data_IF_962793624293
#
_entry.id   IF_962793624293
#
_cell.length_a   1.000
_cell.length_b   1.000
_cell.length_c   1.000
_cell.angle_alpha   90.00
_cell.angle_beta   90.00
_cell.angle_gamma   90.00
#
_symmetry.space_group_name_H-M   'P 1'
#
loop_
_entity.id
_entity.type
_entity.pdbx_description
1 polymer ?
#
# COMPACT_ATOMS: atom_id res chain seq x y z
N UNK A 1 21.69 13.92 -12.53
CA UNK A 1 20.49 13.62 -11.54
C UNK A 1 20.85 14.55 -10.31
N UNK A 2 20.14 15.11 -9.51
CA UNK A 2 20.82 15.78 -8.05
C UNK A 2 21.03 14.76 -7.43
N UNK A 3 21.85 15.08 -7.00
CA UNK A 3 22.10 13.74 -5.51
C UNK A 3 21.63 14.53 -4.44
N UNK A 4 21.23 15.21 -4.15
CA UNK A 4 20.11 15.67 -3.07
C UNK A 4 19.11 15.84 -2.94
N UNK A 5 17.74 14.75 -3.87
CA UNK A 5 16.61 15.08 -3.48
C UNK A 5 16.29 14.20 -1.95
N UNK A 6 15.65 14.66 -1.36
CA UNK A 6 14.97 14.28 -0.24
C UNK A 6 14.14 12.64 -0.48
N UNK A 7 14.52 11.64 0.15
CA UNK A 7 13.41 10.45 0.41
C UNK A 7 12.65 10.48 0.94
N UNK A 8 11.83 10.32 0.40
CA UNK A 8 10.16 10.05 1.23
C UNK A 8 9.55 8.69 1.38
N UNK A 9 9.69 8.11 2.79
CA UNK A 9 8.55 7.03 2.48
C UNK A 9 7.16 7.20 3.44
N UNK A 10 6.84 6.86 2.00
CA UNK A 10 5.14 6.97 2.42
C UNK A 10 4.86 5.09 3.01
N UNK A 11 4.06 5.25 3.59
CA UNK A 11 3.67 3.69 4.47
C UNK A 11 2.20 3.52 4.61
N UNK A 12 1.94 2.51 3.89
CA UNK A 12 0.81 1.98 3.83
C UNK A 12 0.29 1.60 5.34
N UNK A 13 -0.36 2.42 5.86
CA UNK A 13 -0.93 1.87 7.41
C UNK A 13 -1.39 0.76 7.32
N UNK A 14 -2.45 0.48 6.78
CA UNK A 14 -3.84 -0.21 6.54
C UNK A 14 -2.89 -2.05 6.48
N UNK A 15 -1.54 -1.97 5.27
CA UNK A 15 -1.06 -3.10 5.44
C UNK A 15 -0.51 -3.61 6.45
N UNK A 16 0.49 -2.69 7.10
CA UNK A 16 1.24 -3.00 8.32
C UNK A 16 0.51 -3.26 9.23
N UNK A 17 -0.85 -2.79 9.56
CA UNK A 17 -1.64 -2.82 10.67
C UNK A 17 -2.23 -4.13 10.96
N UNK A 18 -2.45 -4.94 9.42
CA UNK A 18 -3.50 -6.01 9.40
C UNK A 18 -2.70 -7.43 9.46
N UNK A 19 -1.32 -6.62 8.52
CA UNK A 19 -0.05 -8.09 8.73
C UNK A 19 0.18 -8.16 10.45
N UNK A 20 0.46 -7.76 11.22
CA UNK A 20 1.01 -7.09 12.68
C UNK A 20 -0.08 -7.86 13.21
N UNK A 21 -1.11 -7.67 13.08
CA UNK A 21 -2.30 -8.30 13.96
C UNK A 21 -2.48 -9.91 13.47
N UNK A 22 -2.42 -10.39 12.28
CA UNK A 22 -2.59 -11.70 11.91
C UNK A 22 -1.31 -12.47 12.27
N UNK A 23 -0.18 -12.12 12.06
CA UNK A 23 1.22 -12.50 12.29
C UNK A 23 1.01 -13.10 14.22
N UNK A 24 -0.27 -12.15 14.76
CA UNK A 24 -0.19 -12.87 16.34
C UNK A 24 -1.95 -13.48 16.72
N UNK A 25 -2.73 -13.14 16.21
CA UNK A 25 -3.93 -13.68 16.16
C UNK A 25 -3.82 -15.33 15.77
N UNK A 26 -3.21 -15.77 14.69
CA UNK A 26 -3.16 -16.83 14.43
C UNK A 26 -3.02 -17.90 15.63
N UNK A 27 -2.47 -17.53 16.76
CA UNK A 27 -1.98 -18.52 17.84
C UNK A 27 -3.06 -17.85 18.71
N UNK A 28 -3.89 -16.95 18.62
CA UNK A 28 -4.62 -16.08 20.23
C UNK A 28 -3.77 -15.65 21.05
N UNK A 29 -2.49 -15.13 20.84
CA UNK A 29 -1.90 -14.21 21.84
C UNK A 29 -1.77 -13.14 21.63
N UNK A 30 -2.90 -12.57 21.60
CA UNK A 30 -2.77 -10.78 21.91
C UNK A 30 -1.86 -10.49 22.77
N UNK A 31 -1.24 -9.38 23.05
CA UNK A 31 -1.11 -8.76 23.82
C UNK A 31 -1.88 -7.43 24.25
N UNK A 32 -2.33 -7.79 25.70
CA UNK A 32 -3.38 -6.63 26.09
C UNK A 32 -2.75 -5.73 27.42
N UNK A 33 -3.36 -4.49 27.10
CA UNK A 33 -2.74 -3.49 28.38
C UNK A 33 -3.64 -3.49 29.64
N UNK A 34 -3.31 -2.90 30.34
CA UNK A 34 -4.11 -3.02 31.75
C UNK A 34 -5.72 -2.41 31.97
N UNK A 35 -5.97 -1.95 30.62
CA UNK A 35 -7.20 -1.39 30.13
C UNK A 35 -8.42 -2.42 29.73
N UNK A 36 -7.91 -3.58 29.40
CA UNK A 36 -7.94 -5.24 28.38
C UNK A 36 -8.30 -4.65 27.10
N UNK A 37 -7.43 -3.66 26.40
CA UNK A 37 -7.40 -3.70 25.35
C UNK A 37 -6.14 -3.91 24.33
N UNK A 38 -6.42 -4.78 23.33
CA UNK A 38 -5.14 -5.66 22.43
C UNK A 38 -4.60 -4.64 21.68
N UNK A 39 -3.29 -4.70 21.81
CA UNK A 39 -2.22 -3.56 21.13
C UNK A 39 -0.87 -4.57 20.59
N UNK A 40 -1.58 -5.54 20.03
CA UNK A 40 -1.06 -6.49 18.47
C UNK A 40 -0.48 -5.78 17.70
N UNK A 41 -1.26 -5.62 17.06
CA UNK A 41 -1.54 -4.98 15.76
C UNK A 41 -0.62 -3.70 15.73
N UNK A 42 -0.66 -3.01 16.64
CA UNK A 42 0.07 -1.26 17.15
C UNK A 42 1.64 -1.79 16.99
N UNK A 43 1.43 -2.68 18.28
CA UNK A 43 3.40 -2.89 18.44
C UNK A 43 3.95 -3.68 17.39
N UNK A 44 3.07 -4.53 16.28
CA UNK A 44 3.40 -4.94 15.75
C UNK A 44 4.30 -3.87 13.98
N UNK A 45 3.17 -3.07 13.95
CA UNK A 45 2.68 -1.79 13.16
C UNK A 45 4.48 -1.12 13.47
N UNK A 46 4.52 -0.49 14.79
CA UNK A 46 5.60 0.02 14.75
C UNK A 46 6.89 -0.37 14.60
N UNK A 47 7.35 -1.58 14.76
CA UNK A 47 8.28 -2.72 15.02
C UNK A 47 8.82 -2.72 13.16
N UNK A 48 7.52 -2.80 12.31
CA UNK A 48 7.63 -2.83 10.77
C UNK A 48 8.15 -1.92 10.51
N UNK A 49 7.32 -0.26 11.03
CA UNK A 49 7.77 1.33 10.76
C UNK A 49 9.33 1.07 11.24
N UNK A 50 9.58 0.95 12.41
CA UNK A 50 10.83 1.20 12.84
C UNK A 50 11.87 0.54 12.21
N UNK A 51 12.14 -0.35 12.17
CA UNK A 51 12.75 -1.50 11.24
C UNK A 51 12.84 -0.91 9.82
N UNK A 52 12.16 -0.33 8.81
CA UNK A 52 11.78 -0.27 7.92
C UNK A 52 12.70 1.07 7.68
N UNK A 53 12.29 1.84 8.36
CA UNK A 53 13.23 3.57 8.75
C UNK A 53 14.31 3.14 8.49
N UNK A 54 14.76 2.79 10.17
CA UNK A 54 15.88 2.17 10.04
C UNK A 54 17.01 1.86 9.01
N UNK A 55 16.27 0.71 7.90
CA UNK A 55 16.47 0.26 7.21
C UNK A 55 17.01 1.51 5.73
N UNK A 56 16.07 2.03 5.37
CA UNK A 56 16.16 2.85 4.29
C UNK A 56 16.56 4.16 4.56
N UNK A 57 16.34 4.30 6.05
CA UNK A 57 16.93 6.03 6.91
C UNK A 57 16.35 7.01 5.30
N UNK A 58 14.84 6.90 5.64
CA UNK A 58 14.11 8.04 5.31
C UNK A 58 14.66 9.56 5.94
N UNK A 59 14.50 10.40 4.96
CA UNK A 59 14.28 12.34 5.57
C UNK A 59 13.33 12.47 5.88
N UNK A 60 12.00 11.99 5.11
CA UNK A 60 10.74 12.44 5.44
C UNK A 60 9.69 11.03 5.31
N UNK A 61 8.57 11.08 6.20
CA UNK A 61 7.64 9.93 6.37
C UNK A 61 6.40 10.33 6.65
N UNK A 62 5.28 9.73 5.78
CA UNK A 62 3.47 10.16 5.70
C UNK A 62 3.23 8.73 6.15
N UNK A 63 1.89 8.43 6.51
CA UNK A 63 1.53 6.85 6.74
C UNK A 63 0.08 7.56 6.38
N UNK A 64 -0.44 6.84 5.34
CA UNK A 64 -1.47 6.48 5.08
C UNK A 64 -2.62 5.68 5.62
N UNK A 65 -3.88 5.77 5.43
CA UNK A 65 -5.38 5.34 5.90
C UNK A 65 -6.30 5.44 5.03
N UNK A 66 -6.98 3.92 5.02
CA UNK A 66 -8.54 4.31 4.82
C UNK A 66 -9.34 4.97 6.02
N UNK A 67 -9.99 5.60 5.12
CA UNK A 67 -11.06 6.79 6.49
C UNK A 67 -12.48 6.33 6.29
N UNK A 68 -12.58 5.00 5.92
CA UNK A 68 -13.83 4.72 6.09
C UNK A 68 -14.19 3.14 5.11
N UNK A 69 -14.81 2.21 4.83
CA UNK A 69 -15.44 1.13 4.90
C UNK A 69 -15.99 1.73 3.28
N UNK A 70 -16.65 2.43 2.75
CA UNK A 70 -17.23 2.68 1.69
C UNK A 70 -16.25 3.72 0.49
N UNK A 71 -15.95 3.22 -0.58
CA UNK A 71 -15.36 4.31 -1.55
C UNK A 71 -16.01 4.32 -2.69
N UNK A 72 -15.53 5.24 -3.46
CA UNK A 72 -16.17 5.07 -5.03
C UNK A 72 -16.16 3.74 -5.90
N UNK A 73 -15.42 2.47 -5.24
CA UNK A 73 -15.17 1.63 -5.78
C UNK A 73 -16.75 0.81 -5.56
N UNK A 74 -17.12 1.03 -4.45
CA UNK A 74 -18.24 -0.10 -4.07
C UNK A 74 -19.22 0.50 -4.35
N UNK A 75 -19.12 2.43 -4.87
CA UNK A 75 -20.37 2.59 -5.63
C UNK A 75 -20.24 2.26 -7.30
N UNK A 76 -19.15 1.87 -8.08
CA UNK A 76 -19.03 1.69 -8.97
C UNK A 76 -19.34 0.29 -9.61
N UNK A 77 -18.90 -1.03 -8.29
CA UNK A 77 -19.17 -2.19 -8.50
C UNK A 77 -19.77 -3.29 -7.20
N UNK A 78 -20.63 -3.21 -6.71
CA UNK A 78 -21.16 -3.46 -5.40
C UNK A 78 -20.48 -4.80 -4.77
N UNK A 79 -20.14 -5.45 -5.46
CA UNK A 79 -19.15 -6.99 -5.38
C UNK A 79 -17.81 -6.83 -5.35
N UNK A 80 -17.53 -5.60 -5.65
CA UNK A 80 -15.91 -4.77 -4.69
C UNK A 80 -16.01 -5.21 -3.50
N UNK A 81 -15.16 -6.44 -3.22
CA UNK A 81 -14.61 -6.43 -1.67
C UNK A 81 -15.75 -7.12 -0.84
N UNK A 82 -16.34 -7.54 -1.26
CA UNK A 82 -17.99 -7.94 -0.54
C UNK A 82 -17.44 -9.35 0.03
N UNK A 83 -16.50 -9.93 -0.95
CA UNK A 83 -15.99 -11.00 0.02
C UNK A 83 -15.15 -11.12 1.63
N UNK A 84 -14.47 -9.70 1.35
CA UNK A 84 -13.82 -9.47 3.01
C UNK A 84 -14.93 -9.41 4.29
N UNK A 85 -14.27 -10.19 4.99
CA UNK A 85 -14.90 -10.35 6.56
C UNK A 85 -14.51 -9.33 7.11
N UNK A 86 -15.81 -8.65 7.84
CA UNK A 86 -15.63 -7.67 8.98
C UNK A 86 -14.15 -7.80 9.72
N UNK A 87 -13.41 -6.39 10.24
CA UNK A 87 -12.51 -6.48 10.63
C UNK A 87 -13.19 -7.41 12.61
N UNK A 88 -11.55 -8.05 12.74
CA UNK A 88 -11.94 -8.47 13.94
C UNK A 88 -12.34 -7.82 15.01
N UNK A 89 -13.10 -8.17 16.14
CA UNK A 89 -13.42 -6.91 17.03
C UNK A 89 -12.20 -6.91 18.11
N UNK A 90 -10.67 -7.48 17.73
CA UNK A 90 -9.54 -7.44 18.71
C UNK A 90 -9.02 -5.98 17.90
N UNK A 91 -9.48 -6.36 16.40
CA UNK A 91 -8.38 -5.08 15.74
C UNK A 91 -9.16 -4.10 15.72
N UNK A 92 -10.68 -4.10 15.62
CA UNK A 92 -11.23 -2.59 15.75
C UNK A 92 -10.72 -1.40 16.28
N UNK A 93 -10.61 -1.88 18.43
CA UNK A 93 -10.17 -0.48 18.92
C UNK A 93 -8.46 0.33 18.55
N UNK A 94 -7.48 -0.96 17.95
CA UNK A 94 -6.60 -0.59 17.57
C UNK A 94 -6.28 0.60 16.14
N UNK A 95 -7.68 0.90 15.47
CA UNK A 95 -7.43 1.48 13.84
C UNK A 95 -6.89 2.99 14.58
N UNK A 96 -8.28 3.41 15.63
CA UNK A 96 -7.02 4.97 16.12
C UNK A 96 -6.37 4.86 16.83
N UNK A 97 -6.23 4.09 17.77
CA UNK A 97 -5.01 4.24 18.64
C UNK A 97 -3.57 3.79 18.37
N UNK A 98 -3.13 3.30 16.70
CA UNK A 98 -2.04 3.01 15.73
C UNK A 98 -2.14 4.78 15.52
N UNK A 99 -3.27 5.79 14.90
CA UNK A 99 -2.83 6.65 14.24
C UNK A 99 -2.78 7.57 15.64
N UNK A 100 -2.80 8.10 16.80
CA UNK A 100 -2.15 8.25 17.62
C UNK A 100 -1.06 8.44 17.74
N UNK A 101 -0.32 6.75 18.18
CA UNK A 101 0.65 6.22 18.10
C UNK A 101 1.44 7.10 17.20
N UNK A 102 0.87 7.17 15.98
CA UNK A 102 1.79 7.82 14.67
C UNK A 102 1.62 9.60 15.15
N UNK A 103 0.91 10.04 15.63
CA UNK A 103 0.70 11.53 15.74
C UNK A 103 1.49 11.46 16.92
N UNK A 104 1.81 10.84 17.95
CA UNK A 104 2.71 11.17 18.35
C UNK A 104 4.14 11.11 18.69
N UNK A 105 4.69 10.62 16.99
CA UNK A 105 6.35 10.45 16.99
C UNK A 105 6.25 12.01 15.75
N UNK A 106 4.98 12.80 15.99
CA UNK A 106 4.90 13.96 14.91
C UNK A 106 5.11 13.70 13.35
N UNK A 107 4.24 12.68 13.24
CA UNK A 107 4.44 11.60 11.62
C UNK A 107 2.76 12.07 11.14
N UNK A 108 2.85 13.05 9.46
CA UNK A 108 1.61 12.72 9.29
C UNK A 108 0.78 11.42 9.21
N UNK A 109 -0.42 11.88 9.63
CA UNK A 109 -1.70 10.58 9.25
C UNK A 109 -2.52 11.30 8.42
N UNK A 110 -2.68 10.35 6.93
CA UNK A 110 -2.49 11.14 5.58
C UNK A 110 -3.98 9.94 5.09
N UNK A 111 -4.89 10.37 4.70
CA UNK A 111 -6.59 9.81 4.74
C UNK A 111 -7.37 10.66 4.19
N UNK A 112 -8.36 9.98 3.43
CA UNK A 112 -9.93 10.77 2.42
C UNK A 112 -10.82 9.86 2.40
N UNK A 113 -12.14 10.67 3.12
CA UNK A 113 -12.82 9.72 3.03
C UNK A 113 -13.79 9.63 1.82
N UNK A 114 -14.21 8.76 1.32
CA UNK A 114 -14.33 7.88 -0.36
C UNK A 114 -13.20 6.97 -0.62
N UNK A 115 -12.22 7.45 -0.69
CA UNK A 115 -10.96 7.03 -1.33
C UNK A 115 -10.07 5.87 -0.50
N UNK A 116 -9.48 5.15 -0.68
CA UNK A 116 -8.45 4.59 -0.30
C UNK A 116 -7.36 4.47 0.17
N UNK A 117 -6.77 3.92 1.15
CA UNK A 117 -5.09 4.06 1.42
C UNK A 117 -4.58 4.43 0.08
N UNK A 118 -4.30 3.15 -0.73
CA UNK A 118 -3.79 3.24 -2.39
C UNK A 118 -4.11 4.50 -2.74
N UNK A 119 -4.73 5.20 -3.09
CA UNK A 119 -4.82 6.67 -3.82
C UNK A 119 -4.80 7.94 -3.23
N UNK A 120 -4.48 7.69 -2.05
CA UNK A 120 -4.00 9.26 -1.23
C UNK A 120 -2.40 8.53 -1.25
N UNK A 121 -1.62 7.52 -1.49
CA UNK A 121 -0.27 7.21 -1.56
C UNK A 121 0.39 7.30 -3.08
N UNK A 122 -0.57 6.97 -4.16
CA UNK A 122 -0.71 6.74 -5.60
C UNK A 122 -0.55 8.98 -5.66
N UNK A 123 -1.56 9.55 -5.31
CA UNK A 123 -1.38 11.26 -5.51
C UNK A 123 -0.43 11.73 -4.81
N UNK A 124 0.10 10.96 -3.63
CA UNK A 124 1.27 11.64 -2.85
C UNK A 124 2.45 11.34 -3.89
N UNK A 125 2.59 9.96 -3.89
CA UNK A 125 3.48 9.55 -4.82
C UNK A 125 3.98 10.38 -6.22
N UNK A 126 3.26 10.59 -6.78
CA UNK A 126 3.08 11.28 -8.33
C UNK A 126 3.26 12.58 -8.08
N UNK A 127 2.50 13.56 -6.64
CA UNK A 127 2.56 14.87 -6.87
C UNK A 127 4.39 15.33 -6.46
N UNK A 128 4.62 14.39 -5.50
CA UNK A 128 6.19 14.94 -4.57
C UNK A 128 7.43 14.10 -5.18
N UNK A 129 7.08 12.75 -6.62
CA UNK A 129 8.37 12.86 -7.26
C UNK A 129 9.67 13.74 -8.02
N UNK A 130 8.89 14.98 -8.61
CA UNK A 130 9.62 16.27 -9.01
C UNK A 130 10.38 16.34 -8.00
N UNK A 131 10.07 16.60 -6.78
CA UNK A 131 10.69 17.00 -5.19
C UNK A 131 11.67 16.02 -4.83
N UNK A 132 10.68 14.57 -4.20
CA UNK A 132 11.22 13.63 -3.20
C UNK A 132 11.96 12.32 -4.56
N UNK A 133 12.89 11.63 -3.80
CA UNK A 133 12.70 10.29 -3.91
C UNK A 133 11.68 8.87 -3.18
N UNK A 134 10.28 8.77 -3.80
CA UNK A 134 9.76 8.30 -3.13
C UNK A 134 9.84 6.42 -2.93
N UNK A 135 9.74 6.25 -1.75
CA UNK A 135 9.52 4.68 -1.35
C UNK A 135 8.78 4.60 -0.80
N UNK A 136 7.47 3.28 -1.09
CA UNK A 136 6.19 3.37 -0.92
C UNK A 136 6.31 1.94 0.04
N UNK A 137 6.20 1.51 1.14
CA UNK A 137 6.14 0.35 2.50
C UNK A 137 4.58 -0.12 2.26
N UNK A 138 4.37 -1.36 1.61
CA UNK A 138 3.50 -2.07 1.43
C UNK A 138 3.37 -3.66 1.90
N UNK A 139 2.01 -4.55 1.98
CA UNK A 139 2.37 -5.80 1.85
C UNK A 139 1.44 -5.46 -0.12
N UNK A 140 0.83 -5.04 -0.36
CA UNK A 140 -0.39 -4.87 -1.24
C UNK A 140 1.07 -4.82 -2.65
N UNK A 141 0.44 -6.03 -3.96
CA UNK A 141 0.93 -6.32 -4.88
C UNK A 141 0.48 -4.68 -5.91
N UNK A 142 -0.70 -4.54 -6.06
CA UNK A 142 -1.81 -3.78 -6.45
C UNK A 142 -0.76 -1.96 -6.67
N UNK A 143 -0.27 -1.80 -5.40
CA UNK A 143 0.60 -0.50 -5.87
C UNK A 143 2.01 -0.77 -6.69
N UNK A 144 2.28 -1.80 -6.82
CA UNK A 144 3.63 -2.05 -8.35
C UNK A 144 3.01 -1.26 -9.21
N UNK A 145 1.61 -0.66 -9.75
CA UNK A 145 1.19 0.03 -11.19
C UNK A 145 1.44 1.40 -10.77
N UNK A 146 2.34 1.71 -9.70
CA UNK A 146 2.43 3.59 -9.00
C UNK A 146 4.01 3.34 -9.55
N UNK A 147 4.82 2.54 -9.67
CA UNK A 147 6.15 2.55 -10.03
C UNK A 147 6.38 3.44 -11.57
N UNK A 148 7.25 4.45 -10.91
CA UNK A 148 8.25 5.24 -12.07
C UNK A 148 9.41 5.33 -11.62
N UNK A 149 9.71 6.39 -12.57
CA UNK A 149 11.33 7.05 -12.39
C UNK A 149 11.23 8.14 -11.21
N UNK A 150 12.02 7.33 -9.70
CA UNK A 150 12.09 8.20 -8.33
C UNK A 150 10.88 7.57 -7.90
N UNK A 151 10.37 6.50 -8.14
CA UNK A 151 9.60 5.86 -7.39
C UNK A 151 9.55 4.12 -7.40
N UNK A 152 9.94 3.82 -6.11
CA UNK A 152 9.93 2.55 -5.85
C UNK A 152 9.06 2.18 -4.68
N UNK A 153 8.78 0.55 -5.17
CA UNK A 153 8.21 0.01 -4.08
C UNK A 153 8.56 -1.22 -3.23
N UNK A 154 8.19 -1.19 -1.77
CA UNK A 154 9.20 -2.23 -0.49
C UNK A 154 8.12 -2.82 -0.33
N UNK A 155 8.14 -4.11 -1.18
CA UNK A 155 7.00 -4.76 -0.16
C UNK A 155 7.62 -5.94 0.72
N UNK A 156 6.45 -6.13 1.70
CA UNK A 156 6.87 -6.88 2.82
C UNK A 156 6.58 -8.03 2.42
N UNK A 157 8.06 -8.77 2.69
CA UNK A 157 8.29 -10.57 2.75
C UNK A 157 8.17 -10.86 4.04
N UNK A 158 8.21 -12.65 4.35
CA UNK A 158 7.86 -13.19 5.79
C UNK A 158 9.16 -12.89 6.37
N UNK A 159 8.94 -12.38 7.59
CA UNK A 159 9.71 -11.95 8.88
C UNK A 159 10.00 -10.53 9.08
N UNK A 160 10.36 -10.32 9.70
CA UNK A 160 10.68 -8.53 10.26
C UNK A 160 12.04 -8.34 9.02
N UNK A 161 12.06 -6.86 9.10
CA UNK A 161 13.42 -6.57 8.36
C UNK A 161 13.84 -7.41 6.59
N UNK A 162 12.58 -8.25 6.07
CA UNK A 162 12.90 -9.00 4.86
C UNK A 162 12.20 -8.07 4.24
N UNK A 163 12.41 -7.44 2.77
CA UNK A 163 11.86 -6.76 2.09
C UNK A 163 12.25 -7.46 0.64
N UNK A 164 11.61 -7.02 -0.06
CA UNK A 164 12.09 -7.12 -1.97
C UNK A 164 11.30 -5.54 -2.43
N UNK A 165 12.69 -4.50 -3.42
CA UNK A 165 12.19 -3.57 -3.61
C UNK A 165 11.92 -3.81 -5.31
N UNK A 166 11.20 -3.30 -5.02
CA UNK A 166 10.51 -3.10 -7.00
C UNK A 166 10.86 -1.55 -7.11
N UNK A 167 11.84 -1.50 -8.49
CA UNK A 167 11.87 -0.51 -9.26
C UNK A 167 10.74 -0.67 -10.43
N UNK A 168 10.85 0.36 -11.44
CA UNK A 168 9.80 0.26 -12.90
C UNK A 168 10.73 -0.91 -13.62
N UNK A 169 12.28 -1.04 -13.91
CA UNK A 169 13.34 -1.89 -14.49
C UNK A 169 13.03 -3.59 -13.62
N UNK A 170 12.98 -3.33 -12.30
CA UNK A 170 13.51 -4.70 -11.63
C UNK A 170 11.93 -5.57 -11.92
N UNK A 171 10.56 -4.78 -12.34
CA UNK A 171 9.22 -5.29 -12.20
C UNK A 171 9.42 -5.78 -13.76
N UNK A 172 9.49 -4.69 -14.71
CA UNK A 172 9.62 -5.55 -16.05
C UNK A 172 10.61 -6.45 -16.19
N UNK A 173 11.49 -6.38 -15.93
CA UNK A 173 12.57 -7.76 -15.87
C UNK A 173 11.67 -9.11 -15.09
N UNK A 174 10.79 -9.14 -14.12
CA UNK A 174 10.17 -9.68 -13.50
C UNK A 174 8.92 -10.49 -14.15
N UNK A 175 7.97 -9.29 -14.76
CA UNK A 175 6.82 -9.25 -15.17
C UNK A 175 6.85 -9.45 -16.75
N UNK A 176 7.84 -9.05 -17.48
CA UNK A 176 7.86 -8.80 -18.90
C UNK A 176 6.83 -7.83 -19.22
N UNK A 177 6.48 -6.54 -18.43
CA UNK A 177 4.97 -6.12 -18.74
C UNK A 177 5.73 -4.85 -18.39
N UNK A 178 5.21 -3.28 -18.53
CA UNK A 178 5.26 -2.24 -18.19
C UNK A 178 4.34 -1.78 -16.50
N UNK A 179 4.87 -1.30 -15.20
CA UNK A 179 3.95 -0.76 -14.54
C UNK A 179 2.38 -0.73 -14.47
N UNK A 180 2.16 0.55 -15.68
CA UNK A 180 0.66 0.72 -15.99
C UNK A 180 0.11 -0.66 -16.32
N UNK A 181 0.50 -1.33 -17.29
CA UNK A 181 0.24 -2.58 -17.78
C UNK A 181 -0.91 -3.59 -16.77
N UNK A 182 0.38 -2.98 -15.45
CA UNK A 182 -0.92 -4.27 -14.40
C UNK A 182 -2.27 -3.91 -14.19
N UNK A 183 -2.51 -2.23 -14.51
CA UNK A 183 -3.75 -1.94 -14.63
C UNK A 183 -4.87 -2.91 -15.60
N UNK A 184 -4.20 -3.16 -16.59
CA UNK A 184 -4.76 -3.94 -17.93
C UNK A 184 -4.59 -5.50 -17.56
N UNK A 185 -3.58 -5.96 -17.03
CA UNK A 185 -3.44 -7.31 -16.46
C UNK A 185 -4.69 -7.77 -16.09
N UNK A 186 -5.09 -7.16 -14.27
CA UNK A 186 -6.15 -7.15 -13.69
C UNK A 186 -7.62 -7.08 -14.33
N UNK A 187 -7.46 -6.12 -15.58
CA UNK A 187 -8.59 -5.98 -16.02
C UNK A 187 -9.17 -7.45 -16.89
N UNK A 188 -8.18 -7.63 -17.24
CA UNK A 188 -8.53 -9.22 -18.85
C UNK A 188 -8.49 -10.25 -17.17
N UNK A 189 -7.53 -10.77 -15.76
CA UNK A 189 -7.72 -11.68 -15.27
C UNK A 189 -8.58 -11.56 -13.65
N UNK A 190 -9.07 -10.49 -13.60
CA UNK A 190 -9.73 -9.86 -12.69
C UNK A 190 -9.31 -9.79 -11.18
N UNK A 191 -9.51 -9.55 -10.10
CA UNK A 191 -8.64 -9.81 -8.47
C UNK A 191 -9.66 -10.60 -7.56
N UNK A 192 -9.69 -12.07 -7.58
CA UNK A 192 -10.59 -12.68 -6.43
C UNK A 192 -10.03 -12.31 -5.14
N UNK A 193 -9.32 -10.99 -4.50
CA UNK A 193 -8.74 -10.81 -2.98
C UNK A 193 -10.21 -9.78 -2.89
N UNK A 194 -10.11 -8.41 -4.10
CA UNK A 194 -10.96 -7.63 -4.04
C UNK A 194 -12.22 -7.69 -5.18
N UNK A 195 -12.34 -9.06 -5.04
CA UNK A 195 -13.77 -9.72 -5.31
C UNK A 195 -14.28 -9.48 -6.74
N UNK A 196 -13.67 -9.11 -7.83
CA UNK A 196 -13.93 -8.50 -9.29
C UNK A 196 -13.21 -9.79 -10.88
N UNK A 197 -14.17 -10.17 -11.19
CA UNK A 197 -13.93 -11.42 -11.98
C UNK A 197 -13.19 -11.07 -13.40
N UNK A 198 -12.88 -10.05 -13.81
CA UNK A 198 -12.14 -9.47 -15.36
C UNK A 198 -12.82 -10.50 -16.19
N UNK A 199 -12.21 -10.86 -17.23
CA UNK A 199 -12.90 -11.46 -18.47
C UNK A 199 -13.11 -13.13 -18.17
N UNK A 200 -14.30 -13.50 -18.19
CA UNK A 200 -14.44 -14.76 -17.64
C UNK A 200 -13.51 -16.01 -19.20
N UNK A 201 -12.47 -16.73 -17.97
CA UNK A 201 -11.82 -17.88 -18.69
C UNK A 201 -10.29 -17.10 -19.86
N UNK A 202 -10.32 -15.48 -19.36
CA UNK A 202 -8.41 -15.15 -19.73
C UNK A 202 -8.29 -14.98 -17.98
N UNK A 203 -6.87 -15.54 -18.14
CA UNK A 203 -6.45 -15.60 -16.96
C UNK A 203 -4.93 -14.89 -17.12
N UNK A 204 -3.90 -15.07 -16.17
CA UNK A 204 -3.04 -14.31 -16.40
C UNK A 204 -2.20 -14.37 -17.16
N UNK A 205 -1.73 -15.55 -17.62
CA UNK A 205 -0.72 -15.74 -18.40
C UNK A 205 -1.55 -15.59 -20.31
N UNK A 206 -2.78 -15.94 -20.18
CA UNK A 206 -3.24 -15.26 -21.36
C UNK A 206 -3.39 -14.20 -21.80
N UNK A 207 -3.63 -12.91 -20.57
CA UNK A 207 -3.52 -11.57 -20.43
C UNK A 207 -2.18 -11.12 -20.72
N UNK A 208 -1.12 -11.36 -20.16
CA UNK A 208 0.26 -11.09 -19.71
C UNK A 208 0.58 -11.53 -21.87
N UNK A 209 0.62 -12.10 -22.26
CA UNK A 209 0.39 -12.18 -23.76
C UNK A 209 -0.15 -11.41 -25.03
N UNK A 210 -1.29 -11.07 -24.47
CA UNK A 210 -2.08 -10.13 -25.06
C UNK A 210 -1.25 -8.81 -25.00
N UNK A 211 -0.91 -8.22 -23.72
CA UNK A 211 -0.16 -7.12 -23.40
C UNK A 211 1.22 -6.91 -23.49
N UNK A 212 1.95 -8.28 -23.98
CA UNK A 212 3.14 -7.99 -24.55
C UNK A 212 3.03 -8.11 -25.83
N UNK A 213 1.92 -8.46 -26.84
CA UNK A 213 1.69 -8.21 -28.10
C UNK A 213 0.66 -6.90 -28.87
N UNK A 214 -0.10 -6.46 -28.08
CA UNK A 214 -0.94 -5.24 -28.19
C UNK A 214 -0.92 -4.33 -27.34
N UNK A 215 0.00 -4.19 -26.08
CA UNK A 215 0.60 -2.89 -24.82
C UNK A 215 -0.58 -2.81 -24.26
N UNK A 216 -1.66 -2.65 -24.08
CA UNK A 216 -2.74 -2.34 -23.56
C UNK A 216 -4.30 -3.00 -24.03
N UNK A 217 -5.73 -2.98 -22.98
CA UNK A 217 -6.74 -3.26 -23.09
C UNK A 217 -7.22 -2.58 -24.54
N UNK A 218 -6.81 -1.14 -25.04
CA UNK A 218 -7.77 -1.12 -26.20
C UNK A 218 -6.91 -1.08 -27.45
N UNK A 219 -5.72 -1.33 -27.00
CA UNK A 219 -4.79 -2.17 -28.33
C UNK A 219 -5.01 -3.45 -29.15
N UNK A 220 -5.64 -4.41 -27.66
CA UNK A 220 -5.85 -5.55 -27.86
C UNK A 220 -7.77 -5.82 -28.28
N UNK A 221 -8.35 -4.80 -27.98
CA UNK A 221 -9.98 -4.27 -28.57
C UNK A 221 -9.84 -3.78 -30.22
N UNK A 222 -8.72 -3.50 -30.41
CA UNK A 222 -8.56 -2.69 -31.83
C UNK A 222 -8.18 -4.27 -32.59
N UNK A 223 -7.53 -5.04 -32.00
CA UNK A 223 -6.92 -6.00 -33.11
C UNK A 223 -8.04 -7.00 -32.64
N UNK A 224 -8.94 -7.75 -32.21
CA UNK A 224 -9.69 -8.60 -32.13
C UNK A 224 -9.72 -9.71 -33.31
N UNK A 225 -9.37 -9.12 -34.44
CA UNK A 225 -9.53 -9.82 -35.34
C UNK A 225 -7.73 -10.68 -35.69
N UNK A 226 -7.50 -10.33 -35.41
CA UNK A 226 -5.54 -10.81 -35.08
C UNK A 226 -5.59 -12.10 -33.61
N UNK A 227 -6.58 -12.77 -32.87
CA UNK A 227 -7.08 -13.37 -31.79
C UNK A 227 -7.21 -14.94 -32.30
N UNK A 228 -7.25 -15.95 -31.49
CA UNK A 228 -7.86 -16.77 -31.71
C UNK A 228 -9.42 -16.80 -31.64
N UNK A 229 -10.53 -17.69 -32.15
CA UNK A 229 -12.32 -17.91 -32.00
C UNK A 229 -12.30 -17.43 -30.45
N UNK A 230 -12.09 -18.31 -29.85
CA UNK A 230 -12.12 -18.32 -28.35
C UNK A 230 -11.58 -17.22 -27.85
N UNK A 231 -10.34 -16.51 -27.99
CA UNK A 231 -10.20 -15.21 -26.91
C UNK A 231 -11.09 -14.34 -27.32
N UNK A 232 -11.05 -13.98 -28.46
CA UNK A 232 -12.59 -12.78 -29.80
C UNK A 232 -13.40 -13.17 -28.89
N UNK A 233 -14.33 -14.37 -29.18
CA UNK A 233 -15.42 -14.33 -28.29
C UNK A 233 -15.48 -14.26 -27.23
N UNK A 234 -14.40 -14.29 -26.08
CA UNK A 234 -14.69 -13.91 -24.72
C UNK A 234 -14.56 -12.86 -24.66
N UNK A 235 -13.96 -12.01 -25.17
CA UNK A 235 -13.18 -10.50 -24.66
C UNK A 235 -14.59 -9.70 -25.07
N UNK A 236 -15.12 -10.30 -26.44
CA UNK A 236 -16.62 -9.47 -27.18
C UNK A 236 -17.35 -9.61 -25.75
N UNK A 237 -17.67 -10.78 -25.56
CA UNK A 237 -19.02 -11.30 -24.56
C UNK A 237 -18.12 -10.78 -23.34
N UNK A 238 -17.04 -10.40 -22.67
CA UNK A 238 -16.65 -9.66 -21.50
C UNK A 238 -16.52 -8.25 -21.49
N UNK A 239 -16.78 -7.36 -22.25
CA UNK A 239 -15.65 -6.13 -22.58
C UNK A 239 -16.63 -5.52 -21.84
N UNK A 240 -17.81 -5.24 -21.27
CA UNK A 240 -18.46 -3.99 -20.29
C UNK A 240 -17.52 -4.49 -19.00
N UNK A 241 -17.29 -6.00 -18.49
CA UNK A 241 -16.62 -6.12 -17.23
C UNK A 241 -15.13 -5.93 -17.44
N UNK A 242 -14.44 -6.15 -18.74
CA UNK A 242 -13.08 -5.78 -19.23
C UNK A 242 -12.71 -4.24 -18.98
N UNK A 243 -13.58 -3.11 -19.11
CA UNK A 243 -13.58 -1.64 -18.85
C UNK A 243 -14.17 -1.64 -17.38
N UNK A 244 -15.09 -2.55 -16.85
CA UNK A 244 -14.80 -1.87 -15.23
C UNK A 244 -14.00 -2.29 -14.20
N UNK A 245 -13.89 -3.66 -14.36
CA UNK A 245 -12.31 -4.60 -13.64
C UNK A 245 -11.32 -3.75 -14.17
N UNK A 246 -10.91 -2.93 -15.39
CA UNK A 246 -9.82 -1.79 -15.59
C UNK A 246 -10.23 -0.69 -14.56
N UNK A 247 -11.11 0.04 -14.54
CA UNK A 247 -11.41 1.02 -13.58
C UNK A 247 -11.49 0.64 -11.84
N UNK A 248 -11.66 -0.22 -11.33
CA UNK A 248 -11.81 -1.19 -9.95
C UNK A 248 -10.28 -1.56 -9.96
N UNK A 249 -9.41 -1.77 -11.24
CA UNK A 249 -7.73 -2.34 -10.60
C UNK A 249 -7.19 -0.98 -10.85
N UNK A 250 -7.54 0.26 -11.05
CA UNK A 250 -6.88 0.87 -11.53
C UNK A 250 -7.06 2.28 -10.00
N UNK A 251 -5.26 2.81 -9.46
CA UNK A 251 -5.26 3.36 -8.22
C UNK A 251 -5.36 4.75 -8.94
N UNK A 252 -6.20 5.75 -8.38
CA UNK A 252 -6.35 7.01 -8.41
C UNK A 252 -5.30 8.02 -8.13
N UNK A 253 -4.34 8.52 -8.74
CA UNK A 253 -3.52 9.60 -8.63
C UNK A 253 -4.00 10.67 -8.57
N UNK A 254 -5.26 11.12 -8.53
CA UNK A 254 -5.52 12.78 -8.89
C UNK A 254 -6.86 12.94 -7.52
N UNK A 255 -6.43 11.87 -6.28
CA UNK A 255 -7.26 12.55 -5.52
C UNK A 255 -7.14 13.76 -4.79
N UNK A 256 -8.44 14.69 -4.24
CA UNK A 256 -8.06 15.99 -3.35
C UNK A 256 -7.38 15.69 -2.02
N UNK A 257 -6.09 15.01 -1.87
CA UNK A 257 -5.36 14.72 -0.95
C UNK A 257 -4.12 15.83 -0.99
N UNK A 258 -3.64 16.67 0.01
CA UNK A 258 -2.57 17.12 -0.01
C UNK A 258 -1.30 16.45 1.39
N UNK A 259 0.17 16.39 1.05
CA UNK A 259 0.99 16.42 1.57
C UNK A 259 2.12 17.65 1.41
N UNK A 260 2.10 17.92 2.36
CA UNK A 260 3.46 19.00 2.40
C UNK A 260 4.47 18.80 2.77
N UNK A 261 5.96 18.64 1.90
CA UNK A 261 7.46 17.48 2.22
C UNK A 261 7.58 18.52 3.50
N UNK A 262 7.34 19.27 3.61
CA UNK A 262 8.17 20.21 5.14
C UNK A 262 7.66 19.60 6.38
N UNK A 263 6.30 19.22 6.27
CA UNK A 263 5.55 18.39 7.04
C UNK A 263 5.56 17.05 7.49
N UNK A 264 6.30 16.55 6.82
CA UNK A 264 6.94 15.02 6.57
C UNK A 264 8.20 14.80 6.85
N UNK A 265 8.79 15.66 7.53
CA UNK A 265 10.71 15.50 8.08
C UNK A 265 9.94 14.59 8.93
N UNK A 266 11.10 13.61 8.84
CA UNK A 266 11.24 12.46 9.50
C UNK A 266 11.87 12.82 11.14
N UNK A 267 11.42 13.63 12.26
CA UNK A 267 11.86 13.90 13.27
C UNK A 267 10.86 13.43 14.50
N UNK A 268 11.16 12.49 14.96
CA UNK A 268 10.56 12.72 16.25
C UNK A 268 10.60 12.98 17.36
N UNK A 269 9.23 13.26 17.62
CA UNK A 269 9.09 13.75 19.37
C UNK A 269 8.91 12.70 19.99
N UNK A 270 10.40 12.82 20.58
CA UNK A 270 10.43 11.63 21.09
C UNK A 270 9.65 11.45 22.99
N UNK A 271 9.64 12.55 23.34
CA UNK A 271 8.73 12.82 24.55
C UNK A 271 7.27 12.17 24.46
N UNK A 272 6.31 12.76 23.95
CA UNK A 272 5.03 12.55 23.20
C UNK A 272 5.27 11.17 22.61
N UNK A 273 5.61 10.71 21.88
CA UNK A 273 6.00 9.15 21.75
C UNK A 273 6.32 8.46 22.79
N UNK A 274 7.17 8.41 23.58
CA UNK A 274 7.38 7.57 25.26
C UNK A 274 6.09 7.64 25.83
N UNK A 275 5.58 9.24 25.95
CA UNK A 275 4.45 9.04 27.03
C UNK A 275 3.02 8.21 26.40
N UNK A 276 2.84 8.55 24.96
CA UNK A 276 1.92 6.94 24.29
C UNK A 276 1.98 6.07 23.87
N UNK A 277 3.70 5.80 23.97
CA UNK A 277 4.13 4.80 23.80
C UNK A 277 3.64 3.81 25.38
N UNK A 278 3.74 4.45 26.74
CA UNK A 278 3.76 3.69 27.72
C UNK A 278 2.78 3.81 28.03
N UNK A 279 1.67 5.01 27.78
CA UNK A 279 0.06 4.73 27.93
C UNK A 279 -0.31 3.76 26.88
N UNK A 280 -0.26 2.92 26.26
CA UNK A 280 -0.65 1.67 25.19
C UNK A 280 0.45 0.57 25.54
N UNK A 281 1.02 0.41 26.70
CA UNK A 281 1.81 -0.47 27.68
C UNK A 281 2.95 -0.95 26.33
N UNK A 282 3.19 -0.54 25.15
CA UNK A 282 3.58 -0.66 24.62
C UNK A 282 5.53 -1.62 24.40
N UNK A 283 5.60 -2.70 24.92
CA UNK A 283 6.41 -3.43 25.14
C UNK A 283 8.30 -3.55 24.49
N UNK A 284 8.79 -2.55 24.62
CA UNK A 284 10.11 -3.24 23.59
C UNK A 284 10.54 -2.19 22.83
N UNK A 285 9.58 -1.18 22.99
CA UNK A 285 9.44 0.04 21.85
C UNK A 285 10.17 1.44 22.11
N UNK A 286 10.42 1.66 23.18
CA UNK A 286 11.02 2.05 24.10
C UNK A 286 12.92 2.32 23.39
N UNK A 287 13.31 1.47 22.75
CA UNK A 287 14.47 1.12 22.57
C UNK A 287 14.83 1.37 21.38
N UNK A 288 13.61 1.96 20.66
CA UNK A 288 13.74 2.42 19.09
C UNK A 288 13.78 4.08 18.72
N UNK A 289 13.35 4.52 20.34
CA UNK A 289 13.15 5.65 20.33
C UNK A 289 14.37 6.45 21.22
N UNK A 290 15.07 5.66 21.83
CA UNK A 290 16.52 5.82 22.94
C UNK A 290 17.79 5.77 21.22
N UNK A 291 17.99 4.95 20.80
CA UNK A 291 18.73 4.69 19.61
C UNK A 291 19.13 6.02 18.89
N UNK A 292 18.08 6.30 18.76
CA UNK A 292 17.98 7.73 18.01
C UNK A 292 18.40 9.34 18.63
N UNK A 293 18.80 9.05 19.77
CA UNK A 293 18.95 10.19 20.78
C UNK A 293 20.47 9.92 20.51
N UNK A 294 21.44 8.49 21.06
CA UNK A 294 22.21 7.83 20.74
C UNK A 294 23.51 8.57 19.23
N UNK A 295 22.23 7.96 18.05
CA UNK A 295 22.68 8.71 16.54
C UNK A 295 22.93 10.26 16.63
N UNK A 296 22.37 11.18 17.39
CA UNK A 296 22.60 12.57 17.01
C UNK A 296 23.46 13.16 18.41
N UNK A 297 23.84 12.44 19.35
CA UNK A 297 24.85 12.80 19.92
C UNK A 297 26.37 12.42 19.84
N UNK A 298 26.18 11.74 18.69
CA UNK A 298 27.03 11.30 17.84
C UNK A 298 27.94 11.81 16.73
N UNK A 299 26.98 12.95 16.00
CA UNK A 299 26.89 13.69 15.02
C UNK A 299 27.12 15.17 15.28
#
# INVERSE_FOLDING_TARGET
MNENKPSLLLVDGMALLFRAFFATAVTGQFMINSKGVPTNAIQGFLKHFFTAVSSFKPTHVAVCWDMGSKTFRTEMFSGYKANRSEAPIELLPQFDLVKEAVEAMDIPNIGLAGFEADDCIGTIARNLQPEARVSILTGDQDILQLLDKDISVILLKKGFGNYLVHTADTFYEEKGITPRQMIDLKAFMGDPSDNYPGVKGIGEKTALKLLQQFEHVDGVIENLDKLTKAQKAKIEEGLEMLHLSRQLAEIKCDVPVQCVLDDAVYKINQQKAMEKFSELELRGLYRHLEKLEESKSLA
#
